data_IF_952118052118
#
_entry.id   IF_952118052118
#
_cell.length_a   1.000
_cell.length_b   1.000
_cell.length_c   1.000
_cell.angle_alpha   90.00
_cell.angle_beta   90.00
_cell.angle_gamma   90.00
#
_symmetry.space_group_name_H-M   'P 1'
#
loop_
_entity.id
_entity.type
_entity.pdbx_description
1 polymer ?
#
# COMPACT_ATOMS: atom_id res chain seq x y z
N UNK A 1 -37.05 -29.54 38.17
CA UNK A 1 -35.64 -30.25 37.48
C UNK A 1 -35.62 -29.61 36.07
N UNK A 2 -35.22 -28.86 35.43
CA UNK A 2 -35.22 -28.56 34.23
C UNK A 2 -33.92 -28.29 33.85
N UNK A 3 -33.04 -28.86 32.80
CA UNK A 3 -32.05 -29.31 32.64
C UNK A 3 -31.95 -28.73 31.24
N UNK A 4 -31.06 -27.61 31.00
CA UNK A 4 -30.72 -26.93 30.03
C UNK A 4 -29.58 -27.77 29.64
N UNK A 5 -29.98 -27.51 28.43
CA UNK A 5 -28.77 -28.39 27.33
C UNK A 5 -28.04 -26.66 26.47
N UNK A 6 -26.68 -26.93 26.35
CA UNK A 6 -25.89 -25.97 25.74
C UNK A 6 -25.86 -26.62 24.42
N UNK A 7 -26.38 -25.29 23.50
CA UNK A 7 -26.60 -25.64 21.90
C UNK A 7 -24.82 -25.03 21.42
N UNK A 8 -24.08 -26.24 20.97
CA UNK A 8 -22.58 -26.03 20.64
C UNK A 8 -23.07 -25.47 19.47
N UNK A 9 -22.60 -23.97 19.08
CA UNK A 9 -22.55 -22.94 17.58
C UNK A 9 -21.57 -23.39 17.16
N UNK A 10 -21.51 -24.56 15.96
CA UNK A 10 -20.18 -24.49 14.95
C UNK A 10 -20.19 -23.67 13.87
N UNK A 11 -19.42 -22.67 14.50
CA UNK A 11 -18.96 -21.77 13.55
C UNK A 11 -18.25 -22.41 12.62
N UNK A 12 -18.54 -21.87 11.10
CA UNK A 12 -17.79 -22.01 9.91
C UNK A 12 -16.49 -21.58 9.64
N UNK A 13 -15.23 -22.33 9.51
CA UNK A 13 -14.20 -21.97 9.49
C UNK A 13 -13.93 -21.66 8.15
N UNK A 14 -13.89 -20.14 8.25
CA UNK A 14 -13.29 -19.32 7.34
C UNK A 14 -11.69 -20.08 6.61
N UNK A 15 -12.12 -20.74 5.27
CA UNK A 15 -11.03 -21.13 4.63
C UNK A 15 -10.01 -19.87 4.54
N UNK A 16 -8.52 -19.75 5.07
CA UNK A 16 -7.51 -19.35 5.19
C UNK A 16 -7.46 -18.95 3.44
N UNK A 17 -7.34 -17.44 3.69
CA UNK A 17 -7.15 -16.96 2.05
C UNK A 17 -6.08 -17.20 1.61
N UNK A 18 -5.76 -17.72 0.13
CA UNK A 18 -4.53 -18.06 0.03
C UNK A 18 -3.45 -17.59 -0.03
N UNK A 19 -2.31 -17.94 0.68
CA UNK A 19 -1.19 -17.41 1.07
C UNK A 19 -0.80 -16.63 -0.15
N UNK A 20 -0.92 -15.17 -0.55
CA UNK A 20 -0.24 -14.32 -1.27
C UNK A 20 1.58 -15.03 -1.86
N UNK A 21 1.76 -15.08 -3.20
CA UNK A 21 2.94 -15.78 -3.30
C UNK A 21 3.82 -14.77 -3.32
N UNK A 22 5.46 -15.09 -3.05
CA UNK A 22 6.55 -13.43 -2.98
C UNK A 22 6.26 -13.22 -4.53
N UNK A 23 6.22 -13.55 -5.62
CA UNK A 23 6.23 -13.18 -7.01
C UNK A 23 5.35 -12.27 -7.11
N UNK A 24 3.93 -12.60 -7.01
CA UNK A 24 2.84 -11.49 -6.90
C UNK A 24 3.18 -10.57 -6.35
N UNK A 25 3.46 -10.40 -4.83
CA UNK A 25 4.08 -9.16 -3.98
C UNK A 25 4.94 -8.60 -4.48
N UNK A 26 5.88 -8.88 -5.58
CA UNK A 26 6.93 -8.37 -6.61
C UNK A 26 6.04 -7.47 -6.97
N UNK A 27 5.73 -8.51 -8.14
CA UNK A 27 4.60 -7.90 -8.75
C UNK A 27 3.72 -6.40 -9.09
N UNK A 28 2.96 -6.48 -7.80
CA UNK A 28 2.66 -5.44 -7.07
C UNK A 28 2.60 -4.52 -6.66
N UNK A 29 3.95 -4.77 -5.82
CA UNK A 29 4.63 -3.66 -4.82
C UNK A 29 5.60 -2.63 -6.00
N UNK A 30 5.90 -3.88 -7.20
CA UNK A 30 6.54 -2.64 -8.33
C UNK A 30 5.64 -1.36 -8.91
N UNK A 31 4.31 -2.24 -9.16
CA UNK A 31 3.24 -1.67 -9.88
C UNK A 31 2.81 0.07 -8.92
N UNK A 32 2.59 -0.12 -7.24
CA UNK A 32 2.43 1.07 -6.32
C UNK A 32 3.99 1.54 -6.56
N UNK A 33 4.82 1.23 -6.31
CA UNK A 33 6.21 2.30 -6.69
C UNK A 33 6.06 3.11 -7.74
N UNK A 34 6.35 2.21 -8.86
CA UNK A 34 5.66 3.35 -10.11
C UNK A 34 5.09 3.46 -10.30
N UNK A 35 3.38 3.90 -9.50
CA UNK A 35 2.47 4.49 -9.87
C UNK A 35 2.76 6.05 -8.99
N UNK A 36 3.68 5.71 -7.31
CA UNK A 36 4.34 6.64 -6.59
C UNK A 36 5.08 7.37 -7.41
N UNK A 37 6.32 7.24 -8.00
CA UNK A 37 7.19 8.13 -8.53
C UNK A 37 6.73 8.96 -9.46
N UNK A 38 5.56 8.29 -10.75
CA UNK A 38 5.19 8.84 -11.33
C UNK A 38 3.89 10.18 -11.26
N UNK A 39 3.35 9.85 -9.87
CA UNK A 39 2.28 10.85 -9.51
C UNK A 39 3.04 11.82 -9.27
N UNK A 40 3.97 12.02 -8.12
CA UNK A 40 4.42 13.31 -7.51
C UNK A 40 5.64 13.53 -8.09
N UNK A 41 5.66 12.90 -9.90
CA UNK A 41 6.56 13.40 -10.54
C UNK A 41 5.77 14.28 -11.90
N UNK A 42 4.94 14.44 -11.94
CA UNK A 42 3.87 15.22 -12.73
C UNK A 42 4.06 16.46 -13.16
N UNK A 43 3.73 17.47 -13.71
CA UNK A 43 4.12 18.76 -13.39
C UNK A 43 2.98 19.48 -13.06
N UNK A 44 2.97 20.69 -12.49
CA UNK A 44 1.63 21.20 -11.27
C UNK A 44 0.69 21.43 -12.20
N UNK A 45 0.64 21.56 -13.61
CA UNK A 45 -0.01 22.34 -14.36
C UNK A 45 -0.54 21.11 -15.67
N UNK A 46 0.00 19.78 -14.81
CA UNK A 46 -0.52 18.76 -15.91
C UNK A 46 -2.04 18.85 -15.30
N UNK A 47 -2.84 18.51 -16.62
CA UNK A 47 -4.57 18.28 -16.35
C UNK A 47 -5.03 16.71 -15.56
N UNK A 48 -4.09 16.07 -15.73
CA UNK A 48 -4.26 14.83 -15.34
C UNK A 48 -3.59 14.57 -14.12
N UNK A 49 -3.17 15.53 -12.81
CA UNK A 49 -2.57 15.02 -11.91
C UNK A 49 -3.57 14.89 -11.15
N UNK A 50 -5.28 15.09 -11.09
CA UNK A 50 -6.09 14.77 -9.97
C UNK A 50 -6.53 13.46 -10.32
N UNK A 51 -6.59 12.72 -11.82
CA UNK A 51 -6.77 11.24 -12.24
C UNK A 51 -5.59 10.62 -11.53
N UNK A 52 -4.58 10.93 -11.34
CA UNK A 52 -3.29 10.26 -11.69
C UNK A 52 -3.31 10.28 -9.63
N UNK A 53 -3.61 11.16 -9.09
CA UNK A 53 -3.81 11.14 -7.63
C UNK A 53 -4.67 9.81 -7.04
N UNK A 54 -6.05 9.87 -8.16
CA UNK A 54 -7.09 9.25 -7.51
C UNK A 54 -6.82 7.72 -7.91
N UNK A 55 -6.01 7.29 -9.16
CA UNK A 55 -5.74 6.13 -9.27
C UNK A 55 -4.72 5.13 -8.24
N UNK A 56 -3.67 6.59 -7.78
CA UNK A 56 -2.42 5.85 -7.19
C UNK A 56 -3.31 5.92 -5.27
N UNK A 57 -4.46 6.68 -5.21
CA UNK A 57 -5.41 6.38 -4.42
C UNK A 57 -5.92 4.70 -3.82
N UNK A 58 -6.48 4.50 -5.32
CA UNK A 58 -7.22 3.21 -5.07
C UNK A 58 -5.74 1.75 -5.34
N UNK A 59 -4.82 2.42 -6.14
CA UNK A 59 -4.01 1.13 -6.41
C UNK A 59 -3.38 0.86 -4.61
N UNK A 60 -3.17 2.37 -3.87
CA UNK A 60 -2.31 2.07 -2.56
C UNK A 60 -3.58 1.54 -2.04
N UNK A 61 -5.04 1.68 -1.88
CA UNK A 61 -5.61 0.69 -1.32
C UNK A 61 -5.61 -0.23 -0.99
N UNK A 62 -5.87 -0.89 -2.03
CA UNK A 62 -5.71 -2.29 -2.87
C UNK A 62 -4.59 -3.06 -2.55
N UNK A 63 -3.13 -2.43 -2.46
CA UNK A 63 -2.19 -2.79 -1.87
C UNK A 63 -2.29 -3.27 -0.50
N UNK A 64 -2.29 -2.27 0.09
CA UNK A 64 -2.41 -2.21 1.55
C UNK A 64 -3.90 -2.82 1.82
N UNK A 65 -4.52 -3.58 1.49
CA UNK A 65 -5.67 -3.99 1.74
C UNK A 65 -5.27 -5.60 2.21
N UNK A 66 -4.81 -5.99 0.86
CA UNK A 66 -4.47 -7.19 0.42
C UNK A 66 -3.30 -7.48 1.38
N UNK A 67 -2.43 -6.68 1.63
CA UNK A 67 -0.22 -7.00 2.38
C UNK A 67 -0.81 -6.68 3.75
N UNK A 68 -1.08 -5.72 4.48
CA UNK A 68 -1.07 -5.40 6.02
C UNK A 68 -1.15 -6.13 6.68
N UNK A 69 -2.40 -7.90 6.00
CA UNK A 69 -2.71 -8.54 7.18
C UNK A 69 -1.73 -9.94 6.89
N UNK A 70 -0.88 -9.73 6.09
CA UNK A 70 0.00 -10.74 5.71
C UNK A 70 1.57 -10.86 6.34
N UNK A 71 1.15 -11.26 7.60
CA UNK A 71 2.33 -11.56 8.63
C UNK A 71 3.50 -11.12 8.57
N UNK A 72 3.91 -12.57 7.15
CA UNK A 72 5.35 -12.76 6.86
C UNK A 72 5.75 -11.13 6.63
N UNK A 73 4.86 -10.82 5.87
CA UNK A 73 5.43 -9.27 5.19
C UNK A 73 5.60 -8.18 6.00
N UNK A 74 4.78 -8.11 6.90
CA UNK A 74 5.48 -6.77 8.22
C UNK A 74 6.82 -6.42 8.50
N UNK A 75 7.47 -7.88 8.64
CA UNK A 75 8.93 -7.63 8.75
C UNK A 75 9.87 -7.45 7.83
N UNK A 76 9.39 -7.06 6.42
CA UNK A 76 9.94 -6.97 5.37
C UNK A 76 10.42 -5.08 5.02
N UNK A 77 11.56 -4.82 5.03
CA UNK A 77 12.12 -3.51 4.37
C UNK A 77 11.15 -2.77 3.41
N UNK A 78 11.04 -4.27 2.62
CA UNK A 78 10.30 -3.13 1.07
C UNK A 78 8.74 -2.23 1.30
N UNK A 79 8.55 -4.04 2.46
CA UNK A 79 6.71 -3.63 3.11
C UNK A 79 7.04 -2.27 3.70
N UNK A 80 7.65 -2.06 4.57
CA UNK A 80 7.61 -1.14 6.01
C UNK A 80 7.99 0.21 4.67
N UNK A 81 9.02 -0.01 3.97
CA UNK A 81 9.04 1.55 3.45
C UNK A 81 8.54 1.55 2.24
N UNK A 82 7.79 0.90 1.75
CA UNK A 82 6.23 1.64 0.42
C UNK A 82 5.14 1.74 1.77
N UNK A 83 4.94 1.24 2.50
CA UNK A 83 3.74 1.67 3.59
C UNK A 83 3.91 3.03 4.39
N UNK A 84 5.02 3.60 4.31
CA UNK A 84 5.80 4.33 4.24
C UNK A 84 5.35 6.22 3.64
N UNK A 85 5.98 5.42 2.38
CA UNK A 85 6.24 6.50 1.49
C UNK A 85 4.25 6.46 0.60
N UNK A 86 3.73 5.16 0.71
CA UNK A 86 2.05 5.83 0.51
C UNK A 86 1.60 6.83 1.90
N UNK A 87 1.56 6.02 2.77
CA UNK A 87 1.21 7.18 4.04
C UNK A 87 1.65 8.81 3.91
N UNK A 88 2.55 8.91 3.29
CA UNK A 88 3.46 10.45 2.95
C UNK A 88 2.63 11.18 1.86
N UNK A 89 2.36 10.55 0.72
CA UNK A 89 1.61 10.69 -0.17
C UNK A 89 0.10 11.01 -0.07
N UNK A 90 -0.32 9.67 0.46
CA UNK A 90 -2.26 9.71 1.31
C UNK A 90 -1.93 11.22 2.24
N UNK A 91 -1.37 11.50 3.24
CA UNK A 91 -1.54 12.74 4.17
C UNK A 91 -1.42 13.62 3.37
N UNK A 92 -0.36 14.16 2.62
CA UNK A 92 -0.62 15.13 1.44
C UNK A 92 -1.83 15.46 1.44
N UNK A 93 -1.95 14.59 0.06
CA UNK A 93 -3.83 14.46 -0.84
C UNK A 93 -4.37 14.92 -0.11
N UNK A 94 -4.78 14.10 1.08
CA UNK A 94 -6.09 14.46 2.17
C UNK A 94 -6.32 15.78 2.51
N UNK A 95 -5.04 16.13 2.83
CA UNK A 95 -4.62 17.36 3.86
C UNK A 95 -5.40 18.64 3.22
N UNK A 96 -4.02 18.48 1.52
CA UNK A 96 -4.26 20.32 0.88
C UNK A 96 -4.82 19.78 -0.30
N UNK A 97 -5.69 18.45 -0.91
CA UNK A 97 -6.35 18.24 -2.04
C UNK A 97 -5.45 18.08 -3.05
N UNK A 98 -5.73 17.24 -4.07
CA UNK A 98 -5.14 16.02 -5.21
C UNK A 98 -4.65 17.07 -6.07
N UNK A 99 -5.13 18.42 -6.72
CA UNK A 99 -3.63 18.99 -7.61
C UNK A 99 -2.73 19.85 -6.56
N UNK A 100 -2.51 19.81 -5.21
CA UNK A 100 -1.75 20.67 -4.61
C UNK A 100 -0.52 19.98 -4.94
N UNK A 101 0.40 20.18 -5.13
CA UNK A 101 2.19 19.96 -4.98
C UNK A 101 2.24 19.45 -4.14
N UNK A 102 3.68 18.68 -3.97
CA UNK A 102 4.37 17.93 -2.83
C UNK A 102 5.68 18.65 -2.57
N UNK A 103 5.64 19.41 -1.66
CA UNK A 103 6.65 20.32 -1.38
C UNK A 103 8.04 19.58 -1.71
N UNK A 104 9.25 19.94 -2.82
CA UNK A 104 10.26 19.90 -3.19
C UNK A 104 11.08 18.46 -2.28
N UNK A 105 11.18 18.92 -1.16
CA UNK A 105 11.58 18.21 0.13
C UNK A 105 11.29 16.85 0.45
N UNK A 106 9.91 17.11 0.22
CA UNK A 106 9.44 15.82 0.57
C UNK A 106 8.87 15.11 -0.49
N UNK A 107 8.91 15.84 -1.17
CA UNK A 107 8.82 14.74 -2.53
C UNK A 107 10.45 13.76 -2.92
N UNK A 108 11.56 15.14 -2.85
CA UNK A 108 12.87 13.87 -2.88
C UNK A 108 12.93 13.13 -1.53
N UNK A 109 13.02 12.78 -0.40
CA UNK A 109 12.62 11.89 0.50
C UNK A 109 11.61 10.85 -0.31
N UNK A 110 10.84 11.16 -0.67
CA UNK A 110 9.34 9.94 -0.55
C UNK A 110 10.38 9.20 -2.16
N UNK A 111 11.02 9.59 -3.47
CA UNK A 111 11.38 8.97 -4.00
C UNK A 111 12.98 8.27 -3.35
N UNK A 112 13.26 8.81 -2.75
CA UNK A 112 14.41 7.90 -1.99
C UNK A 112 14.18 6.95 -1.22
N UNK A 113 12.85 7.06 -0.65
CA UNK A 113 12.28 6.10 0.36
C UNK A 113 12.01 4.77 -0.86
N UNK A 114 10.86 4.60 -1.83
CA UNK A 114 10.53 4.33 -2.84
C UNK A 114 11.83 3.47 -3.68
N UNK A 115 12.82 4.48 -3.90
CA UNK A 115 14.05 3.69 -4.51
C UNK A 115 14.68 2.82 -3.31
N UNK A 116 14.60 2.80 -2.21
CA UNK A 116 15.46 1.71 -1.03
C UNK A 116 13.97 0.63 -1.28
N UNK A 117 12.80 0.87 -1.45
CA UNK A 117 12.36 -0.27 -1.30
C UNK A 117 12.03 -0.98 -2.19
N UNK A 118 12.22 -0.62 -3.21
CA UNK A 118 12.31 -1.64 -4.88
C UNK A 118 13.95 -2.23 -4.95
N UNK A 119 14.88 -1.40 -3.90
CA UNK A 119 15.99 -2.75 -3.91
C UNK A 119 15.83 -3.20 -2.82
N UNK A 120 14.99 -3.16 -2.45
CA UNK A 120 14.86 -4.59 -1.34
C UNK A 120 14.02 -5.97 -1.38
N UNK A 121 12.88 -5.09 -2.09
CA UNK A 121 11.65 -5.55 -2.46
C UNK A 121 12.48 -6.81 -3.45
N UNK A 122 13.73 -6.56 -4.48
CA UNK A 122 14.21 -7.07 -5.70
C UNK A 122 15.37 -8.06 -4.93
N UNK A 123 15.39 -8.04 -4.01
CA UNK A 123 16.03 -8.66 -2.99
C UNK A 123 14.90 -9.50 -1.80
N UNK A 124 13.90 -9.69 -1.95
CA UNK A 124 13.37 -10.16 -1.24
C UNK A 124 12.92 -10.37 0.55
N UNK A 125 13.26 -9.01 0.34
CA UNK A 125 13.77 -7.82 1.82
C UNK A 125 12.71 -7.18 2.52
#
# INVERSE_FOLDING_TARGET
MAVLSPALLLSPAVPPAAATSDEEYVKESEVVINKVRNTISLDKNDPNVADAVADLRETSNSWVAKYRREKALLGRASFRDIYSALNAVSGHYISFGPTTPIPSKRRARILEEVDTAEKALQRGR
#
